data_IF_649702014933
#
_entry.id   IF_649702014933
#
_cell.length_a   1.000
_cell.length_b   1.000
_cell.length_c   1.000
_cell.angle_alpha   90.00
_cell.angle_beta   90.00
_cell.angle_gamma   90.00
#
_symmetry.space_group_name_H-M   'P 1'
#
loop_
_entity.id
_entity.type
_entity.pdbx_description
1 polymer ?
#
# COMPACT_ATOMS: atom_id res chain seq x y z
N UNK A 1 -10.51 -19.08 13.42
CA UNK A 1 -10.56 -17.36 13.65
C UNK A 1 -11.93 -17.28 12.50
N UNK A 2 -12.81 -16.35 12.77
CA UNK A 2 -13.76 -15.85 12.45
C UNK A 2 -13.69 -15.52 10.63
N UNK A 3 -14.19 -16.24 9.75
CA UNK A 3 -14.16 -15.84 8.25
C UNK A 3 -14.70 -14.92 8.08
N UNK A 4 -14.39 -13.66 8.97
CA UNK A 4 -15.55 -12.32 8.44
C UNK A 4 -14.88 -11.56 7.50
N UNK A 5 -15.44 -11.37 6.37
CA UNK A 5 -15.30 -10.81 5.39
C UNK A 5 -15.51 -9.32 4.99
N UNK A 6 -14.25 -8.64 5.03
CA UNK A 6 -13.68 -7.58 4.86
C UNK A 6 -14.69 -6.31 3.49
N UNK A 7 -15.64 -5.23 4.19
CA UNK A 7 -16.04 -4.51 3.84
C UNK A 7 -16.06 -2.90 4.41
N UNK A 8 -16.21 -2.27 3.62
CA UNK A 8 -16.35 -0.99 4.19
C UNK A 8 -17.25 -0.61 5.88
N UNK A 9 -18.09 -1.50 5.75
CA UNK A 9 -19.51 -1.16 6.60
C UNK A 9 -18.74 -2.05 7.96
N UNK A 10 -17.86 -3.03 7.83
CA UNK A 10 -17.78 -3.53 9.20
C UNK A 10 -16.26 -4.54 9.52
N UNK A 11 -15.19 -3.07 8.56
CA UNK A 11 -13.79 -3.52 9.44
C UNK A 11 -13.96 -2.68 10.63
N UNK A 12 -12.66 -2.97 10.69
CA UNK A 12 -11.60 -2.42 12.21
C UNK A 12 -10.66 -2.47 12.10
N UNK A 13 -10.04 -1.76 12.97
CA UNK A 13 -8.43 -1.73 12.84
C UNK A 13 -7.59 -1.45 11.13
N UNK A 14 -6.70 -2.85 10.97
CA UNK A 14 -5.92 -3.03 9.75
C UNK A 14 -7.22 -3.65 8.56
N UNK A 15 -8.23 -3.95 8.66
CA UNK A 15 -9.43 -3.96 8.18
C UNK A 15 -10.48 -2.99 7.56
N UNK A 16 -9.82 -1.57 7.93
CA UNK A 16 -10.67 -0.72 7.95
C UNK A 16 -9.25 1.08 7.33
N UNK A 17 -10.48 1.20 5.92
CA UNK A 17 -9.37 1.84 4.95
C UNK A 17 -9.09 3.57 5.59
N UNK A 18 -10.37 3.82 6.73
CA UNK A 18 -10.34 5.26 6.58
C UNK A 18 -8.89 5.48 8.12
N UNK A 19 -8.35 4.21 8.31
CA UNK A 19 -7.66 4.16 9.68
C UNK A 19 -6.22 4.01 9.13
N UNK A 20 -5.58 3.10 7.86
CA UNK A 20 -4.62 3.79 7.36
C UNK A 20 -4.43 4.82 6.88
N UNK A 21 -5.62 5.30 6.17
CA UNK A 21 -5.01 6.62 5.78
C UNK A 21 -5.41 8.15 6.31
N UNK A 22 -5.82 7.40 8.03
CA UNK A 22 -5.51 8.53 8.98
C UNK A 22 -4.23 8.31 9.45
N UNK A 23 -3.47 6.96 9.67
CA UNK A 23 -2.50 6.45 10.30
C UNK A 23 -1.47 7.47 8.88
N UNK A 24 -1.65 7.28 7.60
CA UNK A 24 -0.20 7.45 6.80
C UNK A 24 -0.29 8.84 7.00
N UNK A 25 -1.26 9.71 6.81
CA UNK A 25 -1.44 10.74 6.91
C UNK A 25 -0.56 11.83 7.99
N UNK A 26 -0.89 11.07 9.75
CA UNK A 26 0.44 11.17 10.91
C UNK A 26 1.46 11.24 10.61
N UNK A 27 1.69 10.03 9.45
CA UNK A 27 3.12 10.06 9.86
C UNK A 27 4.21 10.95 8.35
N UNK A 28 3.22 11.30 7.45
CA UNK A 28 3.12 11.64 6.44
C UNK A 28 3.62 13.69 6.89
N UNK A 29 2.78 14.03 7.91
CA UNK A 29 3.26 15.25 8.64
C UNK A 29 4.50 15.21 9.69
N UNK A 30 4.62 14.27 10.44
CA UNK A 30 5.89 14.01 11.32
C UNK A 30 7.17 13.81 10.51
N UNK A 31 7.05 13.07 9.03
CA UNK A 31 8.13 13.17 8.41
C UNK A 31 8.70 14.53 8.05
N UNK A 32 7.64 15.63 7.57
CA UNK A 32 7.53 17.08 6.96
C UNK A 32 8.35 17.55 8.07
N UNK A 33 7.56 17.52 9.37
CA UNK A 33 8.10 18.75 10.47
C UNK A 33 9.84 17.89 11.17
N UNK A 34 10.04 16.68 10.94
CA UNK A 34 11.09 16.06 11.20
C UNK A 34 12.51 16.82 10.09
N UNK A 35 12.07 16.70 8.74
CA UNK A 35 12.60 17.32 7.72
C UNK A 35 13.29 19.09 8.31
N UNK A 36 12.19 19.50 8.45
CA UNK A 36 12.14 21.19 8.55
C UNK A 36 13.46 21.36 9.76
N UNK A 37 12.97 20.55 10.89
CA UNK A 37 13.83 20.80 11.93
C UNK A 37 15.09 20.50 12.15
N UNK A 38 15.42 19.54 10.98
CA UNK A 38 16.86 18.96 10.82
C UNK A 38 17.59 20.19 10.30
N UNK A 39 16.33 20.37 8.70
CA UNK A 39 17.54 21.28 7.92
C UNK A 39 17.41 22.90 9.01
N UNK A 40 16.63 23.43 9.84
CA UNK A 40 16.71 24.42 10.97
C UNK A 40 18.03 24.02 11.53
N UNK A 41 18.27 23.28 11.70
CA UNK A 41 19.57 22.63 12.78
C UNK A 41 20.68 22.87 12.13
N UNK A 42 20.70 22.63 10.54
CA UNK A 42 22.12 22.70 9.60
C UNK A 42 21.90 24.21 9.56
N UNK A 43 21.17 25.32 9.61
CA UNK A 43 21.38 26.40 8.89
C UNK A 43 21.94 27.53 10.49
N UNK A 44 21.41 26.68 11.42
CA UNK A 44 21.97 27.00 12.75
C UNK A 44 23.62 26.70 13.29
N UNK A 45 23.70 25.69 12.78
CA UNK A 45 25.22 25.58 13.30
C UNK A 45 25.99 25.60 11.78
N UNK A 46 25.76 26.22 10.45
CA UNK A 46 26.35 26.49 9.25
C UNK A 46 27.17 28.04 9.80
N UNK A 47 25.78 28.74 10.70
CA UNK A 47 26.50 30.42 11.68
C UNK A 47 27.05 30.07 12.51
N UNK A 48 27.45 29.15 13.64
CA UNK A 48 28.71 29.01 14.08
C UNK A 48 29.75 28.58 14.15
N UNK A 49 30.81 29.15 15.29
CA UNK A 49 32.31 28.75 14.97
C UNK A 49 32.07 27.40 15.02
N UNK A 50 33.32 26.37 14.90
CA UNK A 50 33.43 25.00 14.96
C UNK A 50 33.77 24.80 16.49
N UNK A 51 33.93 25.61 17.67
CA UNK A 51 34.46 25.59 18.48
C UNK A 51 32.89 25.84 19.76
N UNK A 52 32.32 26.20 18.96
CA UNK A 52 31.03 26.44 19.61
C UNK A 52 30.45 25.86 20.58
N UNK A 53 30.07 25.70 22.08
CA UNK A 53 29.47 25.22 23.06
C UNK A 53 27.73 24.50 22.06
N UNK A 54 27.22 23.09 21.72
CA UNK A 54 26.48 22.98 21.16
C UNK A 54 26.06 22.59 19.56
N UNK A 55 27.62 22.56 19.23
CA UNK A 55 27.32 22.33 17.17
C UNK A 55 27.22 21.12 17.50
N UNK A 56 27.55 19.95 18.11
CA UNK A 56 27.59 18.89 18.03
C UNK A 56 26.51 17.98 18.42
N UNK A 57 25.40 19.27 19.09
CA UNK A 57 24.10 18.25 19.26
C UNK A 57 23.39 18.75 17.97
N UNK A 58 23.55 20.22 17.24
CA UNK A 58 23.05 20.29 16.44
C UNK A 58 23.26 19.59 15.49
N UNK A 59 24.34 18.32 15.43
CA UNK A 59 24.35 17.74 14.21
C UNK A 59 23.91 16.68 14.34
N UNK A 60 24.24 16.10 15.94
CA UNK A 60 23.55 14.92 16.06
C UNK A 60 21.89 14.45 15.65
N UNK A 61 20.80 15.95 16.09
CA UNK A 61 19.72 16.22 15.76
C UNK A 61 19.60 16.16 14.43
N UNK A 62 20.48 17.13 13.34
CA UNK A 62 20.19 17.27 11.56
C UNK A 62 20.60 15.34 10.76
N UNK A 63 20.98 14.87 12.15
CA UNK A 63 21.77 13.40 11.08
C UNK A 63 19.91 12.70 11.94
N UNK A 64 19.70 12.83 12.71
CA UNK A 64 18.74 11.83 13.38
C UNK A 64 17.76 12.04 12.52
N UNK A 65 16.83 13.13 12.32
CA UNK A 65 15.92 14.18 11.48
C UNK A 65 15.64 13.39 10.26
N UNK A 66 16.76 13.69 9.67
CA UNK A 66 17.01 13.62 8.39
C UNK A 66 16.60 11.94 7.95
N UNK A 67 17.14 10.44 8.84
CA UNK A 67 16.95 9.50 9.00
C UNK A 67 15.80 9.15 9.61
N UNK A 68 14.90 9.91 10.46
CA UNK A 68 13.87 9.52 10.92
C UNK A 68 13.04 10.08 9.82
N UNK A 69 12.77 11.30 9.25
CA UNK A 69 11.67 11.48 8.38
C UNK A 69 11.43 11.00 7.03
N UNK A 70 13.00 10.40 6.47
CA UNK A 70 12.76 9.40 5.36
C UNK A 70 11.86 7.71 5.84
N UNK A 71 12.36 7.36 6.91
CA UNK A 71 11.81 6.47 8.01
C UNK A 71 10.50 6.16 7.37
N UNK A 72 10.19 7.78 8.78
CA UNK A 72 8.28 8.16 8.65
C UNK A 72 7.52 8.28 7.28
N UNK A 73 8.46 8.77 6.20
CA UNK A 73 7.87 9.37 4.69
C UNK A 73 7.65 7.71 4.41
N UNK A 74 8.61 6.58 4.30
CA UNK A 74 8.05 5.28 3.66
C UNK A 74 7.48 4.45 4.39
N UNK A 75 7.25 4.59 5.50
CA UNK A 75 6.27 4.00 6.10
C UNK A 75 4.70 4.54 6.00
N UNK A 76 4.72 6.27 5.99
CA UNK A 76 3.34 6.87 5.18
C UNK A 76 3.03 6.27 4.00
N UNK A 77 3.79 6.08 2.88
CA UNK A 77 3.74 5.38 1.53
C UNK A 77 3.07 4.09 2.22
N UNK A 78 3.40 2.91 2.57
CA UNK A 78 2.60 1.97 3.08
C UNK A 78 1.50 1.84 3.42
N UNK A 79 1.25 2.22 4.39
CA UNK A 79 0.15 2.95 4.70
C UNK A 79 -1.33 2.96 3.59
N UNK A 80 -0.67 4.39 2.90
CA UNK A 80 -1.64 4.75 2.11
C UNK A 80 -1.95 3.67 0.83
N UNK A 81 -1.08 2.64 0.40
CA UNK A 81 -1.09 1.65 -0.80
C UNK A 81 -1.93 0.52 -0.04
N UNK A 82 -1.29 -0.02 1.11
CA UNK A 82 -1.79 -1.10 2.41
C UNK A 82 -3.75 -0.85 2.15
N UNK A 83 -4.05 0.99 2.35
CA UNK A 83 -5.27 1.30 2.73
C UNK A 83 -6.04 1.16 0.42
N UNK A 84 -5.08 1.54 -0.42
CA UNK A 84 -5.63 1.34 -1.44
C UNK A 84 -5.95 -0.51 -1.77
N UNK A 85 -4.81 -1.42 -1.87
CA UNK A 85 -5.18 -3.02 -1.81
C UNK A 85 -6.35 -3.08 -1.00
N UNK A 86 -6.53 -2.91 0.13
CA UNK A 86 -8.02 -2.94 0.96
C UNK A 86 -8.93 -2.93 0.25
N UNK A 87 -9.27 -1.51 -0.16
CA UNK A 87 -10.27 -1.33 -1.54
C UNK A 87 -10.44 -2.19 -2.38
N UNK A 88 -9.37 -2.41 -3.17
CA UNK A 88 -9.20 -3.53 -4.16
C UNK A 88 -9.54 -5.04 -3.72
N UNK A 89 -9.50 -5.53 -2.30
CA UNK A 89 -10.13 -7.00 -2.19
C UNK A 89 -10.70 -6.83 -0.99
N UNK A 90 -11.91 -6.18 -0.65
CA UNK A 90 -13.25 -5.77 -0.16
C UNK A 90 -13.82 -7.07 -0.83
N UNK A 91 -14.34 -7.85 -0.17
CA UNK A 91 -14.91 -9.30 -0.61
C UNK A 91 -13.93 -10.45 -0.08
N UNK A 92 -12.80 -10.25 0.09
CA UNK A 92 -12.29 -11.39 1.06
C UNK A 92 -11.99 -11.42 2.40
N UNK A 93 -11.87 -12.47 3.07
CA UNK A 93 -11.96 -12.44 4.45
C UNK A 93 -10.86 -12.09 4.83
N UNK A 94 -10.76 -11.56 6.14
CA UNK A 94 -9.94 -10.92 7.28
C UNK A 94 -8.38 -11.76 7.08
N UNK A 95 -8.41 -13.58 6.90
CA UNK A 95 -6.98 -14.28 7.25
C UNK A 95 -6.45 -14.17 5.87
N UNK A 96 -7.01 -13.79 4.64
CA UNK A 96 -6.31 -13.74 3.54
C UNK A 96 -5.68 -12.28 3.03
N UNK A 97 -6.59 -11.36 3.64
CA UNK A 97 -6.03 -9.86 3.82
C UNK A 97 -4.70 -9.33 4.74
N UNK A 98 -4.80 -10.40 5.94
CA UNK A 98 -3.93 -10.55 6.55
C UNK A 98 -2.69 -11.31 6.06
N UNK A 99 -2.73 -11.92 5.32
CA UNK A 99 -1.71 -12.76 4.86
C UNK A 99 -1.26 -12.11 3.55
N UNK A 100 -2.29 -11.56 2.62
CA UNK A 100 -1.85 -10.50 1.40
C UNK A 100 -0.75 -8.94 1.62
N UNK A 101 -1.34 -8.69 3.23
CA UNK A 101 -0.57 -7.81 4.00
C UNK A 101 0.81 -8.27 4.23
N UNK A 102 0.85 -9.55 4.88
CA UNK A 102 2.24 -10.27 5.33
C UNK A 102 2.93 -10.13 4.24
N UNK A 103 2.65 -10.76 3.12
CA UNK A 103 3.25 -10.96 1.89
C UNK A 103 4.20 -9.43 1.44
N UNK A 104 3.48 -8.85 1.38
CA UNK A 104 3.86 -7.25 0.81
C UNK A 104 5.50 -6.97 1.94
N UNK A 105 4.74 -7.28 3.27
CA UNK A 105 5.79 -6.87 3.92
C UNK A 105 5.80 -4.90 3.69
N UNK A 106 6.95 -4.70 3.19
CA UNK A 106 7.85 -3.26 3.24
C UNK A 106 8.02 -2.82 1.81
N UNK A 107 7.50 -3.69 0.75
CA UNK A 107 7.36 -3.52 -0.60
C UNK A 107 6.47 -3.02 -0.80
N UNK A 108 7.14 -1.72 -1.25
CA UNK A 108 6.39 -0.83 -1.78
C UNK A 108 5.04 -1.12 -3.65
N UNK A 109 6.77 -1.09 -4.32
CA UNK A 109 6.50 -1.75 -5.67
C UNK A 109 5.74 -2.88 -6.34
N UNK A 110 5.64 -4.58 -5.14
CA UNK A 110 5.09 -5.38 -5.14
C UNK A 110 3.52 -4.61 -4.80
N UNK A 111 2.90 -3.70 -3.96
CA UNK A 111 1.61 -3.34 -3.95
C UNK A 111 1.62 -2.19 -5.15
N UNK A 112 2.46 -1.60 -5.98
CA UNK A 112 1.74 -0.82 -6.61
C UNK A 112 1.25 -1.99 -8.09
N UNK A 113 2.42 -2.57 -8.26
CA UNK A 113 2.38 -3.40 -9.23
C UNK A 113 0.59 -4.11 -9.42
N UNK A 114 0.35 -4.56 -8.29
CA UNK A 114 -0.78 -5.63 -7.57
C UNK A 114 -1.94 -4.28 -7.15
N UNK A 115 -1.84 -3.01 -7.93
CA UNK A 115 -3.00 -1.78 -8.05
C UNK A 115 -2.90 -1.46 -9.47
N UNK A 116 -1.81 -2.14 -9.81
CA UNK A 116 -1.73 -1.69 -11.98
C UNK A 116 -1.58 -0.10 -11.78
N UNK A 117 -1.30 0.85 -10.98
CA UNK A 117 -0.98 2.36 -10.61
C UNK A 117 -0.06 2.91 -11.90
N UNK A 118 -0.12 4.00 -12.86
CA UNK A 118 1.12 3.59 -13.82
C UNK A 118 1.42 4.96 -12.76
N UNK A 119 3.13 4.99 -12.83
CA UNK A 119 3.78 5.93 -12.43
C UNK A 119 4.79 5.60 -13.56
N UNK A 120 5.80 7.08 -13.33
CA UNK A 120 7.05 6.80 -14.11
C UNK A 120 8.26 5.90 -13.75
N UNK A 121 9.14 5.64 -14.34
CA UNK A 121 10.28 5.48 -14.43
C UNK A 121 10.85 5.71 -13.00
N UNK A 122 11.19 6.79 -12.67
CA UNK A 122 12.16 7.61 -12.04
C UNK A 122 10.83 7.41 -10.49
N UNK A 123 9.45 7.37 -10.76
CA UNK A 123 8.62 7.54 -9.54
C UNK A 123 8.51 5.75 -9.10
N UNK A 124 8.89 4.87 -9.66
CA UNK A 124 9.65 3.48 -9.89
C UNK A 124 10.56 3.45 -8.98
N UNK A 125 11.36 4.13 -8.92
CA UNK A 125 13.14 4.16 -8.62
C UNK A 125 12.94 4.84 -7.12
N UNK A 126 12.48 5.79 -7.15
CA UNK A 126 11.61 6.83 -5.64
C UNK A 126 11.42 5.61 -4.74
N UNK A 127 10.45 4.73 -5.17
CA UNK A 127 9.13 3.77 -3.93
C UNK A 127 10.36 2.63 -3.98
N UNK A 128 11.50 2.26 -4.84
CA UNK A 128 12.58 1.25 -4.48
C UNK A 128 13.41 1.91 -3.25
N UNK A 129 14.10 2.50 -3.47
CA UNK A 129 14.62 3.27 -2.11
C UNK A 129 13.70 3.61 -0.85
N UNK A 130 12.47 4.01 -1.04
CA UNK A 130 11.65 4.07 -0.14
C UNK A 130 11.61 2.48 0.98
N UNK A 131 11.32 1.95 0.26
CA UNK A 131 11.25 0.19 0.79
C UNK A 131 12.92 0.00 1.01
N UNK A 132 13.92 0.27 0.61
CA UNK A 132 14.93 -0.03 1.06
C UNK A 132 15.77 0.94 2.54
N UNK A 133 14.98 2.34 2.42
CA UNK A 133 14.99 2.71 3.61
C UNK A 133 14.35 2.31 4.88
N UNK A 134 12.77 1.93 4.68
CA UNK A 134 12.04 1.02 5.36
C UNK A 134 13.06 -0.21 5.76
N UNK A 135 13.60 -0.98 4.77
CA UNK A 135 13.94 -2.23 5.30
C UNK A 135 15.18 -2.15 6.28
N UNK A 136 16.42 -1.41 5.69
CA UNK A 136 17.48 -1.40 5.76
C UNK A 136 18.16 0.19 6.38
N UNK A 137 18.13 1.01 5.57
CA UNK A 137 18.98 2.47 5.51
C UNK A 137 17.91 3.26 6.50
N UNK A 138 17.48 2.87 7.18
CA UNK A 138 16.86 3.53 8.24
C UNK A 138 16.76 3.50 9.34
N UNK A 139 16.98 1.70 9.86
CA UNK A 139 16.33 1.07 10.58
C UNK A 139 17.78 0.25 11.70
N UNK A 140 18.90 0.06 10.71
CA UNK A 140 19.38 -0.93 11.17
C UNK A 140 21.30 0.11 10.71
N UNK A 141 22.24 -0.58 12.06
CA UNK A 141 23.68 -0.34 11.76
C UNK A 141 24.03 -1.18 10.27
N UNK A 142 24.96 -0.61 9.97
CA UNK A 142 25.79 -0.87 8.37
C UNK A 142 26.24 -1.99 8.74
N UNK A 143 26.07 -2.76 8.38
CA UNK A 143 26.34 -4.40 8.27
C UNK A 143 27.63 -4.73 7.73
N UNK A 144 28.73 -4.01 7.62
CA UNK A 144 30.19 -4.50 7.16
C UNK A 144 31.05 -5.42 7.77
N UNK A 145 32.06 -5.76 7.65
CA UNK A 145 32.78 -6.78 7.74
C UNK A 145 34.17 -6.16 7.82
N UNK A 146 34.57 -5.23 6.94
CA UNK A 146 35.78 -5.16 6.68
C UNK A 146 36.08 -3.41 7.26
N UNK A 147 36.87 -2.88 7.99
CA UNK A 147 36.90 -1.33 8.54
C UNK A 147 37.06 -0.41 7.83
N UNK A 148 38.00 -0.83 6.35
CA UNK A 148 38.51 0.36 5.44
C UNK A 148 37.29 0.74 4.75
N UNK A 149 36.49 0.27 4.17
CA UNK A 149 35.50 0.52 3.89
C UNK A 149 34.55 1.19 4.42
N UNK A 150 34.32 1.19 5.52
CA UNK A 150 32.97 1.86 6.90
C UNK A 150 32.59 3.13 7.32
N UNK A 151 33.47 4.13 6.54
CA UNK A 151 33.28 4.97 6.44
C UNK A 151 32.76 5.78 5.69
N UNK A 152 33.71 5.59 4.62
CA UNK A 152 32.83 5.65 2.81
C UNK A 152 31.51 5.22 3.01
N UNK A 153 30.95 4.18 3.07
CA UNK A 153 29.35 3.50 3.07
C UNK A 153 28.29 4.21 4.40
N UNK A 154 28.93 4.72 5.01
CA UNK A 154 28.41 5.72 6.27
C UNK A 154 28.19 7.03 5.63
N UNK A 155 29.07 7.60 5.01
CA UNK A 155 28.92 8.90 4.61
C UNK A 155 28.70 8.99 3.33
N UNK A 156 28.20 8.02 2.72
CA UNK A 156 27.52 7.94 1.37
C UNK A 156 25.87 7.48 1.77
N UNK A 157 25.65 6.87 2.91
CA UNK A 157 24.43 6.07 3.25
C UNK A 157 23.74 7.79 4.09
N UNK A 158 24.18 8.65 4.81
CA UNK A 158 24.25 9.82 5.56
C UNK A 158 24.09 10.90 4.29
N UNK A 159 24.82 10.86 3.16
CA UNK A 159 24.47 12.18 2.19
C UNK A 159 23.16 11.21 1.37
N UNK A 160 22.65 10.49 1.68
CA UNK A 160 21.71 9.95 0.78
C UNK A 160 20.70 10.55 1.18
N UNK A 161 20.42 10.19 2.90
CA UNK A 161 19.35 10.52 3.73
C UNK A 161 19.11 11.71 3.65
N UNK A 162 20.31 12.81 3.77
CA UNK A 162 20.06 14.16 4.18
C UNK A 162 20.06 14.81 2.74
N UNK A 163 19.81 13.90 1.53
CA UNK A 163 19.89 14.57 0.68
C UNK A 163 18.32 15.51 0.06
N UNK A 164 18.22 16.81 0.34
CA UNK A 164 16.76 17.52 0.28
C UNK A 164 16.26 17.21 -1.07
N UNK A 165 16.48 17.16 -2.27
CA UNK A 165 16.07 17.28 -3.23
C UNK A 165 15.02 16.01 -3.56
N UNK A 166 15.68 14.78 -3.03
CA UNK A 166 15.44 13.34 -2.83
C UNK A 166 14.30 13.53 -2.11
N UNK A 167 14.15 14.40 -0.91
CA UNK A 167 13.41 14.08 0.32
C UNK A 167 11.97 15.01 -0.62
N UNK A 168 12.00 16.19 -1.59
CA UNK A 168 11.13 16.69 -1.65
C UNK A 168 10.27 15.98 -2.70
N UNK A 169 10.92 15.64 -3.55
CA UNK A 169 10.46 14.20 -4.64
C UNK A 169 10.00 13.11 -4.07
N UNK A 170 10.48 12.34 -3.07
CA UNK A 170 9.58 11.65 -2.42
C UNK A 170 7.65 12.22 -1.58
N UNK A 171 7.95 13.42 -1.20
CA UNK A 171 7.04 14.24 -0.52
C UNK A 171 6.00 14.53 -1.81
N UNK A 172 6.28 14.57 -3.29
CA UNK A 172 5.62 15.22 -4.54
C UNK A 172 5.01 13.71 -4.91
N UNK A 173 5.76 12.97 -5.05
CA UNK A 173 5.37 11.55 -5.28
C UNK A 173 4.04 11.04 -3.79
N UNK A 174 4.40 11.42 -3.05
CA UNK A 174 3.24 11.15 -1.90
C UNK A 174 2.30 11.55 -2.17
N UNK A 175 1.92 12.85 -2.58
CA UNK A 175 0.58 13.88 -2.98
C UNK A 175 0.10 12.97 -4.19
N UNK A 176 0.72 12.79 -5.54
CA UNK A 176 0.37 12.81 -6.15
C UNK A 176 -0.25 11.33 -6.28
N UNK A 177 0.29 10.15 -5.34
CA UNK A 177 -0.50 9.20 -4.80
C UNK A 177 -1.75 9.00 -4.15
N UNK A 178 -1.78 9.65 -3.24
CA UNK A 178 -2.85 10.05 -2.21
C UNK A 178 -3.47 10.54 -3.11
N UNK A 179 -3.38 11.67 -4.04
CA UNK A 179 -4.70 12.00 -4.86
C UNK A 179 -5.20 10.53 -5.76
N UNK A 180 -4.04 9.91 -6.35
CA UNK A 180 -4.62 8.32 -7.25
C UNK A 180 -5.65 7.49 -5.90
N UNK A 181 -5.04 7.48 -5.19
CA UNK A 181 -5.67 6.60 -3.40
C UNK A 181 -7.13 6.96 -3.71
N UNK A 182 -7.20 8.49 -3.01
CA UNK A 182 -8.48 8.94 -3.11
C UNK A 182 -9.69 8.88 -4.46
N UNK A 183 -9.02 8.78 -5.08
CA UNK A 183 -9.98 8.80 -6.53
C UNK A 183 -10.77 7.39 -6.48
N UNK A 184 -9.88 6.50 -5.72
CA UNK A 184 -10.32 4.99 -6.75
C UNK A 184 -11.83 4.78 -5.30
N UNK A 185 -12.04 5.55 -5.22
CA UNK A 185 -13.75 5.49 -4.50
C UNK A 185 -14.57 6.31 -4.51
N UNK A 186 -13.65 7.62 -4.66
CA UNK A 186 -14.52 9.07 -5.18
C UNK A 186 -14.05 9.68 -6.44
N UNK A 187 -14.26 8.88 -6.95
CA UNK A 187 -14.33 9.59 -8.60
C UNK A 187 -16.02 9.44 -9.25
N UNK A 188 -16.27 10.48 -9.39
CA UNK A 188 -18.12 10.93 -9.95
C UNK A 188 -18.06 10.61 -11.19
N UNK A 189 -16.64 10.50 -12.05
CA UNK A 189 -17.22 10.30 -13.70
C UNK A 189 -16.69 8.87 -13.77
N UNK A 190 -15.89 8.42 -12.78
CA UNK A 190 -15.77 6.37 -12.31
C UNK A 190 -16.41 6.04 -10.99
N UNK A 191 -17.43 6.18 -10.60
CA UNK A 191 -17.71 5.93 -9.35
C UNK A 191 -17.47 4.48 -8.83
N UNK A 192 -16.33 3.82 -8.02
CA UNK A 192 -16.44 2.75 -7.61
C UNK A 192 -17.67 1.69 -6.99
N UNK A 193 -18.16 0.91 -7.47
CA UNK A 193 -19.32 0.03 -6.64
C UNK A 193 -18.86 -0.86 -6.50
N UNK A 194 -19.63 -2.07 -5.51
CA UNK A 194 -19.69 -2.71 -5.07
C UNK A 194 -21.06 -3.10 -4.02
N UNK A 195 -20.85 -4.87 -4.95
CA UNK A 195 -22.12 -5.55 -4.59
C UNK A 195 -21.55 -7.70 -4.22
N UNK A 196 -22.67 -7.67 -3.14
CA UNK A 196 -22.07 -9.12 -2.48
C UNK A 196 -23.56 -9.93 -3.29
N UNK A 197 -23.67 -10.87 -3.63
CA UNK A 197 -24.40 -11.90 -3.94
C UNK A 197 -24.22 -13.41 -3.24
N UNK A 198 -25.12 -13.68 -2.37
CA UNK A 198 -25.09 -14.98 -1.75
C UNK A 198 -26.08 -15.86 -1.80
N UNK A 199 -25.58 -17.16 -2.36
CA UNK A 199 -26.54 -18.27 -3.20
C UNK A 199 -26.08 -19.40 -1.56
N UNK A 200 -26.40 -20.62 -1.77
CA UNK A 200 -26.62 -21.46 -0.75
C UNK A 200 -25.32 -21.78 -0.20
N UNK A 201 -24.12 -22.38 -1.51
CA UNK A 201 -22.88 -23.06 -1.47
C UNK A 201 -21.68 -21.92 -1.70
N UNK A 202 -21.77 -21.18 -2.42
CA UNK A 202 -21.07 -20.06 -2.58
C UNK A 202 -21.57 -18.30 -2.89
N UNK A 203 -20.84 -17.67 -2.22
CA UNK A 203 -20.50 -15.67 -1.98
C UNK A 203 -19.82 -15.29 -3.42
N UNK A 204 -20.77 -14.32 -4.34
CA UNK A 204 -19.46 -13.96 -4.81
C UNK A 204 -19.53 -12.05 -4.57
N UNK A 205 -18.43 -11.83 -4.57
CA UNK A 205 -17.91 -10.00 -3.93
C UNK A 205 -17.38 -9.41 -5.26
N UNK A 206 -18.61 -8.51 -6.08
CA UNK A 206 -18.34 -7.49 -7.38
C UNK A 206 -17.77 -6.25 -7.26
N UNK A 207 -17.10 -6.04 -7.22
CA UNK A 207 -16.14 -4.58 -7.93
C UNK A 207 -15.91 -4.22 -9.06
N UNK A 208 -16.30 -2.81 -9.47
CA UNK A 208 -15.75 -2.28 -10.70
C UNK A 208 -15.69 -0.68 -9.91
N UNK A 209 -14.97 -0.15 -11.38
CA UNK A 209 -14.80 1.53 -11.19
C UNK A 209 -14.00 1.95 -10.49
N UNK A 210 -13.76 3.17 -9.66
CA UNK A 210 -12.73 4.07 -8.93
C UNK A 210 -11.23 3.75 -9.99
N UNK A 211 -11.53 3.42 -10.89
CA UNK A 211 -9.95 3.63 -11.98
C UNK A 211 -8.84 2.24 -11.45
N UNK A 212 -9.98 1.63 -10.43
CA UNK A 212 -9.21 0.19 -10.73
C UNK A 212 -9.61 -0.89 -11.50
N UNK A 213 -9.17 -1.89 -11.67
CA UNK A 213 -9.39 -3.01 -12.44
C UNK A 213 -10.57 -3.77 -11.94
N UNK A 214 -11.84 -4.54 -12.88
CA UNK A 214 -13.21 -4.45 -11.91
C UNK A 214 -12.66 -6.16 -11.27
N UNK A 215 -12.77 -6.62 -10.55
CA UNK A 215 -12.75 -7.80 -9.79
C UNK A 215 -14.38 -8.60 -9.19
N UNK A 216 -13.77 -9.83 -9.27
CA UNK A 216 -14.77 -10.67 -8.36
C UNK A 216 -13.96 -11.94 -7.64
N UNK A 217 -14.26 -11.90 -6.72
CA UNK A 217 -13.78 -12.56 -5.51
C UNK A 217 -15.29 -13.32 -4.75
N UNK A 218 -14.72 -14.74 -5.23
CA UNK A 218 -15.51 -15.97 -5.12
C UNK A 218 -15.47 -16.47 -3.45
N UNK A 219 -16.11 -16.47 -2.98
CA UNK A 219 -15.79 -18.02 -1.66
C UNK A 219 -17.01 -19.00 -1.85
N UNK A 220 -16.05 -20.06 -1.98
CA UNK A 220 -17.18 -21.63 -1.54
C UNK A 220 -17.56 -21.75 -0.23
N UNK A 221 -18.26 -22.67 -0.37
CA UNK A 221 -18.55 -23.35 0.88
C UNK A 221 -17.84 -24.64 0.74
N UNK A 222 -17.18 -25.49 2.09
CA UNK A 222 -16.38 -26.14 1.76
C UNK A 222 -16.90 -27.90 1.15
N UNK A 223 -16.41 -28.51 0.54
CA UNK A 223 -17.19 -29.45 -0.25
C UNK A 223 -17.68 -28.75 -1.63
N UNK A 224 -16.97 -27.32 -2.14
CA UNK A 224 -17.43 -27.34 -3.14
C UNK A 224 -17.23 -28.38 -4.50
N UNK A 225 -17.76 -28.77 -5.61
CA UNK A 225 -16.89 -29.24 -6.40
C UNK A 225 -15.57 -28.41 -7.22
N UNK A 226 -15.04 -29.23 -7.94
CA UNK A 226 -13.45 -28.05 -8.12
C UNK A 226 -13.63 -28.24 -9.53
N UNK A 227 -14.35 -29.26 -10.83
CA UNK A 227 -15.13 -28.94 -11.79
C UNK A 227 -16.00 -27.61 -12.04
N UNK A 228 -16.28 -27.31 -11.02
CA UNK A 228 -17.57 -26.39 -11.02
C UNK A 228 -17.17 -24.84 -10.27
N UNK A 229 -15.50 -24.84 -10.42
CA UNK A 229 -14.96 -23.83 -9.88
C UNK A 229 -14.40 -22.96 -11.72
N UNK A 230 -14.69 -22.74 -12.03
CA UNK A 230 -14.64 -22.38 -13.82
C UNK A 230 -15.69 -20.78 -13.39
N UNK A 231 -15.10 -19.65 -14.29
CA UNK A 231 -15.81 -18.83 -14.76
C UNK A 231 -17.18 -19.15 -15.07
N UNK A 232 -16.86 -19.75 -16.63
CA UNK A 232 -18.09 -20.67 -17.04
C UNK A 232 -19.09 -20.91 -16.54
N UNK A 233 -18.97 -21.72 -15.31
CA UNK A 233 -19.91 -22.46 -14.53
C UNK A 233 -20.40 -21.40 -13.95
N UNK A 234 -19.90 -20.25 -13.28
CA UNK A 234 -20.12 -19.65 -12.62
C UNK A 234 -21.37 -18.27 -13.09
N UNK A 235 -20.95 -18.31 -14.23
CA UNK A 235 -21.41 -17.25 -15.31
C UNK A 235 -23.27 -17.73 -15.30
N UNK A 236 -23.10 -19.28 -15.53
CA UNK A 236 -24.23 -19.86 -15.90
C UNK A 236 -25.08 -20.20 -14.48
N UNK A 237 -24.35 -20.14 -13.30
CA UNK A 237 -24.99 -19.97 -12.02
C UNK A 237 -25.66 -18.58 -12.09
N UNK A 238 -25.32 -17.30 -12.06
CA UNK A 238 -25.72 -16.23 -12.10
C UNK A 238 -26.93 -15.95 -13.50
N UNK A 239 -26.62 -16.54 -14.32
CA UNK A 239 -27.95 -16.50 -15.89
C UNK A 239 -29.21 -17.39 -15.65
N UNK A 240 -28.77 -18.17 -14.56
CA UNK A 240 -30.51 -19.10 -14.15
C UNK A 240 -30.95 -18.09 -13.22
N UNK A 241 -30.17 -16.84 -12.66
CA UNK A 241 -30.77 -16.15 -11.91
C UNK A 241 -30.98 -14.21 -12.26
N UNK A 242 -31.35 -14.81 -14.07
CA UNK A 242 -30.77 -12.90 -14.27
C UNK A 242 -31.58 -11.96 -14.07
N UNK A 243 -32.17 -11.33 -12.72
CA UNK A 243 -32.50 -9.96 -12.41
C UNK A 243 -31.73 -9.32 -11.65
N UNK A 244 -32.72 -8.10 -11.90
CA UNK A 244 -31.66 -7.10 -11.74
C UNK A 244 -29.92 -6.48 -11.32
N UNK A 245 -29.42 -6.83 -10.56
CA UNK A 245 -27.91 -6.08 -10.08
C UNK A 245 -27.24 -7.75 -10.95
N UNK A 246 -27.70 -8.84 -11.23
CA UNK A 246 -26.99 -9.99 -11.41
C UNK A 246 -26.75 -9.54 -13.32
N UNK A 247 -27.75 -9.29 -14.16
CA UNK A 247 -27.62 -9.00 -15.14
C UNK A 247 -26.53 -7.83 -15.76
N UNK A 248 -26.60 -6.99 -15.04
CA UNK A 248 -25.58 -6.28 -15.13
C UNK A 248 -23.87 -6.78 -14.95
N UNK A 249 -23.80 -7.77 -13.96
CA UNK A 249 -22.79 -8.39 -13.81
C UNK A 249 -22.67 -9.30 -14.91
N UNK A 250 -23.43 -10.12 -15.30
CA UNK A 250 -23.23 -11.15 -16.34
C UNK A 250 -23.32 -10.67 -17.48
N UNK A 251 -23.29 -9.10 -17.70
CA UNK A 251 -23.23 -8.19 -19.26
C UNK A 251 -21.69 -7.67 -19.21
N UNK A 252 -21.02 -7.38 -18.25
CA UNK A 252 -19.67 -7.26 -17.51
C UNK A 252 -18.74 -8.14 -17.49
N UNK A 253 -19.19 -9.57 -17.91
CA UNK A 253 -18.49 -11.01 -17.13
C UNK A 253 -17.24 -10.98 -17.55
N UNK A 254 -16.80 -10.36 -18.91
CA UNK A 254 -15.28 -10.74 -19.47
C UNK A 254 -14.48 -9.49 -18.96
N UNK A 255 -15.18 -8.05 -18.34
CA UNK A 255 -14.12 -7.14 -17.92
C UNK A 255 -13.71 -7.90 -16.51
N UNK A 256 -13.93 -8.73 -15.79
CA UNK A 256 -13.91 -8.69 -14.10
C UNK A 256 -12.99 -10.08 -14.26
N UNK A 257 -11.88 -9.60 -13.82
CA UNK A 257 -10.62 -10.63 -12.87
C UNK A 257 -11.46 -11.19 -12.24
N UNK A 258 -11.32 -12.85 -11.68
CA UNK A 258 -11.79 -13.85 -10.86
C UNK A 258 -10.64 -14.35 -10.21
N UNK A 259 -11.33 -14.19 -8.47
CA UNK A 259 -10.42 -15.07 -7.31
C UNK A 259 -10.97 -15.61 -6.84
N UNK A 260 -10.79 -16.78 -6.63
CA UNK A 260 -11.23 -18.00 -5.44
C UNK A 260 -10.44 -17.05 -4.09
N UNK A 261 -11.26 -16.81 -3.07
CA UNK A 261 -10.57 -16.70 -1.50
C UNK A 261 -10.64 -18.08 -0.76
N UNK A 262 -9.25 -18.75 -0.52
CA UNK A 262 -9.60 -19.75 0.09
C UNK A 262 -9.36 -19.71 1.61
N UNK A 263 -9.48 -18.55 2.11
CA UNK A 263 -9.48 -18.42 3.78
C UNK A 263 -7.93 -17.98 3.63
N UNK A 264 -6.94 -18.21 3.17
CA UNK A 264 -5.66 -18.09 3.17
C UNK A 264 -5.00 -16.86 1.64
N UNK A 265 -5.39 -17.21 0.78
CA UNK A 265 -4.60 -16.28 -0.35
C UNK A 265 -5.89 -16.00 -1.63
N UNK A 266 -5.89 -15.39 -2.30
CA UNK A 266 -6.55 -15.46 -3.82
C UNK A 266 -5.75 -15.88 -4.50
N UNK A 267 -6.45 -17.08 -5.54
CA UNK A 267 -6.34 -17.55 -6.27
C UNK A 267 -6.99 -17.29 -7.32
N UNK A 268 -6.48 -17.14 -8.48
CA UNK A 268 -6.58 -16.39 -10.01
C UNK A 268 -8.08 -18.06 -10.32
N UNK A 269 -9.33 -17.92 -10.63
CA UNK A 269 -10.03 -18.81 -11.14
C UNK A 269 -9.34 -19.18 -12.52
N UNK A 270 -9.54 -19.96 -12.68
CA UNK A 270 -8.66 -20.73 -14.24
C UNK A 270 -10.07 -20.44 -15.01
N UNK A 271 -9.78 -19.87 -16.14
CA UNK A 271 -10.39 -20.07 -17.42
C UNK A 271 -9.96 -18.82 -18.65
#
# INVERSE_FOLDING_TARGET
MNNSIVTNKKGKGIFKRDEWIKESKSLYLSAKLLREKGDDCKDQFAVLKKNDKGVNDLIDISVATDKSSRLLLGYAFELLLKSAVLLMNYGATENTISQKFRSYGHDLLAMINDLELSLSDNELELLGLLSQDIVQQARYPIGILKDDSYLKVINERNSNLANNELFYDMVLLYEKLKSMVVKLDNDVENCAHFNSLAFKDLRFFMRGGGGLNARCIVIYSPGYPEDKKSKSYLKSVLDRNSTGIIRWYTAFWDEYTFYEDTGKKLIPLKD
#
